data_IF_288220819887
#
_entry.id   IF_288220819887
#
_cell.length_a   1.000
_cell.length_b   1.000
_cell.length_c   1.000
_cell.angle_alpha   90.00
_cell.angle_beta   90.00
_cell.angle_gamma   90.00
#
_symmetry.space_group_name_H-M   'P 1'
#
loop_
_entity.id
_entity.type
_entity.pdbx_description
1 polymer ?
#
# COMPACT_ATOMS: atom_id res chain seq x y z
N UNK A 1 6.66 -2.33 22.48
CA UNK A 1 5.75 -1.07 21.14
C UNK A 1 4.89 -0.51 22.34
N UNK A 2 4.16 -0.98 23.74
CA UNK A 2 4.04 0.28 24.28
C UNK A 2 4.72 1.79 24.37
N UNK A 3 5.82 1.68 24.86
CA UNK A 3 6.74 2.74 25.27
C UNK A 3 7.02 3.30 23.87
N UNK A 4 6.62 3.00 22.38
CA UNK A 4 6.68 4.01 21.03
C UNK A 4 5.16 4.89 21.09
N UNK A 5 4.20 4.54 22.29
CA UNK A 5 2.92 5.20 22.31
C UNK A 5 3.17 6.55 23.40
N UNK A 6 3.99 5.97 24.13
CA UNK A 6 4.65 7.04 24.63
C UNK A 6 5.35 8.61 24.56
N UNK A 7 5.67 8.20 23.40
CA UNK A 7 6.53 9.34 22.47
C UNK A 7 5.59 10.16 21.68
N UNK A 8 5.32 11.21 21.78
CA UNK A 8 4.67 11.92 21.37
C UNK A 8 4.98 12.79 19.90
N UNK A 9 5.02 13.15 19.08
CA UNK A 9 5.26 14.43 17.87
C UNK A 9 4.18 14.94 17.81
N UNK A 10 4.35 16.36 17.53
CA UNK A 10 3.14 17.41 16.88
C UNK A 10 2.93 17.39 15.22
N UNK A 11 3.50 16.52 14.73
CA UNK A 11 3.85 16.49 13.38
C UNK A 11 4.21 14.63 12.38
N UNK A 12 3.73 14.41 11.62
CA UNK A 12 4.11 13.35 10.71
C UNK A 12 5.12 13.85 10.05
N UNK A 13 6.22 12.45 10.54
CA UNK A 13 7.34 13.34 9.36
C UNK A 13 8.46 12.23 9.54
N UNK A 14 9.77 12.24 9.19
CA UNK A 14 11.17 11.17 9.08
C UNK A 14 11.71 11.80 9.62
N UNK A 15 12.26 10.87 11.14
CA UNK A 15 13.30 10.99 11.72
C UNK A 15 14.80 11.21 11.13
N UNK A 16 14.94 12.46 11.58
CA UNK A 16 16.44 12.72 10.83
C UNK A 16 17.48 13.07 12.46
N UNK A 17 18.80 12.92 12.15
CA UNK A 17 19.84 13.26 12.81
C UNK A 17 20.57 14.06 12.51
N UNK A 18 20.98 15.39 13.20
CA UNK A 18 21.55 16.56 12.68
C UNK A 18 23.22 15.89 12.79
N UNK A 19 24.35 16.78 12.44
CA UNK A 19 25.55 16.20 12.87
C UNK A 19 26.26 16.52 13.93
N UNK A 20 25.22 16.96 14.74
CA UNK A 20 24.99 16.96 16.66
C UNK A 20 24.45 16.28 17.51
N UNK A 21 24.37 15.02 16.62
CA UNK A 21 23.47 13.93 17.56
C UNK A 21 21.92 14.00 17.71
N UNK A 22 21.34 15.68 17.51
CA UNK A 22 19.93 16.02 17.62
C UNK A 22 18.82 15.24 16.41
N UNK A 23 18.34 14.98 17.42
CA UNK A 23 16.80 14.34 16.60
C UNK A 23 16.07 15.70 16.18
N UNK A 24 15.53 15.16 14.56
CA UNK A 24 14.30 16.64 14.18
C UNK A 24 13.20 15.69 13.40
N UNK A 25 12.37 16.15 13.33
CA UNK A 25 11.11 15.49 12.38
C UNK A 25 11.32 16.59 10.92
N UNK A 26 11.51 15.34 9.88
CA UNK A 26 11.92 16.33 8.74
C UNK A 26 10.98 16.34 7.75
N UNK A 27 10.97 16.37 6.75
CA UNK A 27 9.81 15.79 5.24
C UNK A 27 9.24 14.22 5.58
N UNK A 28 8.34 14.30 5.55
CA UNK A 28 8.06 12.38 5.43
C UNK A 28 8.44 11.72 4.46
N UNK A 29 9.16 10.52 4.77
CA UNK A 29 9.74 10.25 3.49
C UNK A 29 9.08 8.94 3.38
N UNK A 30 7.86 8.52 4.30
CA UNK A 30 7.02 7.17 4.44
C UNK A 30 5.77 7.27 3.40
N UNK A 31 6.26 7.21 1.86
CA UNK A 31 5.12 7.86 0.79
C UNK A 31 3.65 7.22 1.68
N UNK A 32 3.12 6.14 2.19
CA UNK A 32 2.18 6.02 2.86
C UNK A 32 1.50 7.28 3.83
N UNK A 33 2.85 7.57 4.40
CA UNK A 33 2.37 8.81 5.52
C UNK A 33 2.75 10.20 4.88
N UNK A 34 3.54 10.61 3.54
CA UNK A 34 3.42 11.56 3.00
C UNK A 34 2.14 11.82 2.63
N UNK A 35 1.72 12.54 3.47
CA UNK A 35 0.22 13.26 3.17
C UNK A 35 0.00 14.87 2.58
N UNK A 36 0.94 15.18 2.04
CA UNK A 36 1.49 16.60 1.76
C UNK A 36 1.75 16.66 -0.24
N UNK A 37 1.16 15.87 -0.81
CA UNK A 37 0.41 15.44 -1.93
C UNK A 37 -0.65 14.65 -1.94
N UNK A 38 -1.63 15.58 -2.51
CA UNK A 38 -2.88 14.08 -2.33
C UNK A 38 -3.25 12.98 -3.61
N UNK A 39 -1.93 12.62 -3.52
CA UNK A 39 -2.42 12.32 -5.14
C UNK A 39 -1.26 10.55 -5.02
N UNK A 40 -0.62 10.06 -4.19
CA UNK A 40 0.02 9.31 -4.27
C UNK A 40 -0.26 7.68 -5.14
N UNK A 41 -2.07 7.25 -5.12
CA UNK A 41 -2.58 6.15 -5.51
C UNK A 41 -2.92 6.98 -7.23
N UNK A 42 -3.23 8.03 -7.49
CA UNK A 42 -3.54 8.23 -8.28
C UNK A 42 -2.57 8.87 -9.82
N UNK A 43 -1.63 9.74 -8.84
CA UNK A 43 -0.38 9.39 -8.91
C UNK A 43 0.45 8.29 -9.34
N UNK A 44 0.57 7.39 -8.74
CA UNK A 44 1.08 5.90 -8.84
C UNK A 44 0.58 5.57 -9.96
N UNK A 45 -1.34 5.80 -10.37
CA UNK A 45 -1.80 4.91 -10.98
C UNK A 45 -1.75 6.08 -12.42
N UNK A 46 -1.38 7.11 -12.36
CA UNK A 46 -1.40 8.02 -13.08
C UNK A 46 0.60 8.46 -13.78
N UNK A 47 1.21 7.91 -13.55
CA UNK A 47 3.00 8.30 -13.61
C UNK A 47 3.13 6.62 -13.67
N UNK A 48 3.16 5.93 -12.49
CA UNK A 48 4.12 4.33 -12.75
C UNK A 48 2.79 3.25 -13.15
N UNK A 49 3.56 2.24 -13.63
CA UNK A 49 2.59 0.73 -13.82
C UNK A 49 2.01 0.28 -12.83
N UNK A 50 0.87 0.12 -12.53
CA UNK A 50 0.28 -0.45 -11.16
C UNK A 50 0.31 -2.11 -11.21
N UNK A 51 1.48 -2.83 -12.22
CA UNK A 51 1.83 -4.24 -12.51
C UNK A 51 2.41 -4.46 -11.26
N UNK A 52 2.09 -5.91 -10.76
CA UNK A 52 1.02 -6.88 -11.37
C UNK A 52 -0.24 -6.34 -10.89
N UNK A 53 -0.81 -5.48 -10.41
CA UNK A 53 -2.03 -4.98 -9.64
C UNK A 53 -3.01 -5.03 -10.79
N UNK A 54 -3.81 -5.68 -11.00
CA UNK A 54 -5.15 -5.22 -11.21
C UNK A 54 -6.66 -4.68 -10.27
N UNK A 55 -7.23 -3.94 -9.86
CA UNK A 55 -8.01 -3.25 -8.92
C UNK A 55 -9.24 -4.03 -8.78
N UNK A 56 -9.59 -4.07 -9.78
CA UNK A 56 -11.13 -5.31 -9.71
C UNK A 56 -10.85 -6.83 -10.19
N UNK A 57 -9.30 -7.47 -10.58
CA UNK A 57 -8.95 -8.77 -10.99
C UNK A 57 -8.15 -9.05 -9.93
N UNK A 58 -8.22 -10.44 -9.09
CA UNK A 58 -7.33 -10.78 -7.99
C UNK A 58 -5.94 -11.41 -8.60
N UNK A 59 -5.18 -11.21 -8.31
CA UNK A 59 -3.96 -11.83 -8.50
C UNK A 59 -4.05 -12.83 -7.59
N UNK A 60 -3.48 -14.56 -7.85
CA UNK A 60 -3.93 -15.48 -8.03
C UNK A 60 -2.59 -15.50 -6.18
N UNK A 61 -2.67 -16.06 -5.10
CA UNK A 61 -2.32 -16.27 -3.97
C UNK A 61 -2.29 -17.64 -3.62
N UNK A 62 -1.18 -18.25 -3.35
CA UNK A 62 -0.88 -19.70 -3.22
C UNK A 62 -1.34 -20.06 -2.14
N UNK A 63 -1.43 -19.63 -0.78
CA UNK A 63 -2.27 -20.08 0.08
C UNK A 63 -3.60 -20.46 0.03
N UNK A 64 -4.20 -19.41 -1.37
CA UNK A 64 -5.72 -19.58 -2.08
C UNK A 64 -6.11 -21.23 -2.26
N UNK A 65 -5.13 -21.63 -2.45
CA UNK A 65 -5.22 -22.71 -3.62
C UNK A 65 -4.79 -24.23 -2.77
N UNK A 66 -5.81 -25.31 -2.58
CA UNK A 66 -5.07 -26.69 -1.75
C UNK A 66 -3.91 -27.37 -2.20
N UNK A 67 -3.54 -27.10 -3.85
CA UNK A 67 -2.34 -27.66 -3.57
C UNK A 67 -1.87 -26.49 -5.02
N UNK A 68 -0.53 -27.05 -5.40
CA UNK A 68 0.47 -26.21 -6.40
C UNK A 68 -0.24 -26.61 -7.91
N UNK A 69 -1.04 -27.87 -7.99
CA UNK A 69 -1.50 -27.48 -9.63
C UNK A 69 -2.75 -26.75 -9.87
N UNK A 70 -3.50 -26.59 -8.98
CA UNK A 70 -4.40 -25.78 -8.83
C UNK A 70 -4.17 -24.67 -9.20
N UNK A 71 -3.20 -24.13 -8.12
CA UNK A 71 -2.34 -22.75 -7.79
C UNK A 71 -1.97 -22.01 -9.59
N UNK A 72 -1.25 -23.24 -9.85
CA UNK A 72 -0.79 -23.14 -11.79
C UNK A 72 -1.39 -22.63 -12.48
N UNK A 73 -2.89 -23.73 -12.42
CA UNK A 73 -3.85 -23.03 -13.39
C UNK A 73 -4.13 -21.92 -13.08
N UNK A 74 -4.49 -21.55 -12.05
CA UNK A 74 -4.95 -20.02 -11.58
C UNK A 74 -3.73 -18.97 -11.70
N UNK A 75 -2.58 -18.95 -11.92
CA UNK A 75 -1.44 -17.76 -12.47
C UNK A 75 -1.93 -18.50 -13.74
N UNK A 76 -1.56 -19.49 -14.47
CA UNK A 76 -1.54 -19.36 -16.02
C UNK A 76 -2.91 -19.02 -16.71
N UNK A 77 -3.89 -18.65 -16.16
CA UNK A 77 -5.54 -18.09 -16.19
C UNK A 77 -5.26 -16.19 -16.09
N UNK A 78 -4.71 -15.92 -14.42
CA UNK A 78 -4.05 -15.01 -14.53
C UNK A 78 -3.18 -14.06 -15.62
N UNK A 79 -1.74 -14.83 -16.26
CA UNK A 79 -1.31 -14.15 -17.52
C UNK A 79 -2.21 -14.26 -18.81
N UNK A 80 -2.85 -15.05 -18.91
CA UNK A 80 -3.54 -15.25 -20.10
C UNK A 80 -4.62 -13.55 -20.22
N UNK A 81 -4.96 -13.54 -18.69
CA UNK A 81 -6.03 -12.43 -18.90
C UNK A 81 -5.28 -11.23 -18.93
N UNK A 82 -4.31 -10.78 -18.02
CA UNK A 82 -3.03 -10.15 -17.87
C UNK A 82 -2.66 -9.43 -19.82
N UNK A 83 -2.86 -10.69 -20.76
CA UNK A 83 -2.45 -10.33 -22.32
C UNK A 83 -3.58 -10.25 -22.72
N UNK A 84 -4.61 -9.79 -22.54
CA UNK A 84 -5.56 -9.16 -23.10
C UNK A 84 -5.86 -7.52 -23.31
N UNK A 85 -5.53 -7.12 -24.07
CA UNK A 85 -6.26 -5.48 -24.05
C UNK A 85 -5.37 -4.98 -22.80
N UNK A 86 -3.31 -5.12 -22.88
CA UNK A 86 -3.41 -4.30 -21.39
C UNK A 86 -4.14 -4.52 -20.27
N UNK A 87 -4.66 -4.97 -19.80
CA UNK A 87 -5.89 -5.10 -18.48
C UNK A 87 -5.29 -4.46 -17.28
N UNK A 88 -3.89 -4.91 -17.29
CA UNK A 88 -3.03 -4.39 -15.82
C UNK A 88 -2.76 -3.10 -15.96
N UNK A 89 -1.72 -2.54 -17.45
CA UNK A 89 -1.43 -1.12 -17.30
C UNK A 89 -2.31 -0.19 -17.86
N UNK A 90 -3.80 -0.78 -18.66
CA UNK A 90 -4.17 0.16 -19.30
C UNK A 90 -5.33 1.09 -18.22
N UNK A 91 -5.35 2.33 -19.27
CA UNK A 91 -6.18 3.38 -18.37
C UNK A 91 -7.56 3.39 -17.65
N UNK A 92 -7.88 2.11 -17.78
CA UNK A 92 -9.28 1.42 -17.18
C UNK A 92 -8.70 1.07 -15.81
N UNK A 93 -8.02 0.25 -15.95
CA UNK A 93 -7.39 0.01 -14.52
C UNK A 93 -6.46 1.20 -14.05
N UNK A 94 -6.06 1.79 -14.18
CA UNK A 94 -5.41 3.46 -13.82
C UNK A 94 -6.86 4.02 -13.15
N UNK A 95 -7.40 4.55 -14.28
CA UNK A 95 -9.10 5.38 -13.46
C UNK A 95 -9.51 4.23 -12.22
N UNK A 96 -9.57 3.26 -12.03
CA UNK A 96 -9.80 2.50 -11.14
C UNK A 96 -9.19 2.69 -9.59
N UNK A 97 -8.12 2.72 -9.87
CA UNK A 97 -7.09 3.35 -8.64
C UNK A 97 -7.58 4.71 -8.11
N UNK A 98 -7.07 5.33 -8.89
CA UNK A 98 -7.47 6.62 -9.07
C UNK A 98 -9.15 7.26 -8.18
N UNK A 99 -10.14 6.28 -8.38
CA UNK A 99 -11.33 6.29 -8.12
C UNK A 99 -11.35 6.06 -6.44
N UNK A 100 -10.47 4.86 -6.54
CA UNK A 100 -10.09 4.31 -5.13
C UNK A 100 -9.59 4.93 -4.26
N UNK A 101 -8.52 5.63 -4.72
CA UNK A 101 -7.54 6.97 -4.42
C UNK A 101 -8.95 8.09 -3.60
N UNK A 102 -9.39 8.39 -4.31
CA UNK A 102 -10.47 9.19 -4.08
C UNK A 102 -11.41 8.80 -3.00
N UNK A 103 -12.40 7.97 -2.58
CA UNK A 103 -12.34 7.19 -1.55
C UNK A 103 -12.20 7.23 -0.61
N UNK A 104 -10.47 6.43 -0.25
CA UNK A 104 -9.40 6.10 0.65
C UNK A 104 -9.40 7.80 1.20
N UNK A 105 -9.23 8.46 0.24
CA UNK A 105 -9.07 10.18 0.84
C UNK A 105 -10.31 10.30 1.96
N UNK A 106 -12.19 9.97 1.24
CA UNK A 106 -12.94 10.37 1.93
C UNK A 106 -13.39 9.72 3.30
N UNK A 107 -12.25 8.32 3.21
CA UNK A 107 -12.29 7.82 4.77
C UNK A 107 -11.19 7.85 5.89
N UNK A 108 -10.27 8.91 5.07
CA UNK A 108 -9.36 9.13 6.09
C UNK A 108 -9.69 9.67 7.53
N UNK A 109 -10.51 10.24 7.75
CA UNK A 109 -11.18 11.44 9.14
C UNK A 109 -11.58 9.97 9.91
N UNK A 110 -11.61 8.98 9.41
CA UNK A 110 -12.50 7.53 10.19
C UNK A 110 -11.63 6.97 10.50
N UNK A 111 -10.14 6.69 9.72
CA UNK A 111 -8.92 6.07 10.57
C UNK A 111 -8.08 6.82 11.78
N UNK A 112 -7.98 8.11 11.85
CA UNK A 112 -7.27 8.80 12.49
C UNK A 112 -8.25 9.73 13.70
N UNK A 113 -7.84 10.22 14.45
CA UNK A 113 -8.49 11.15 15.61
C UNK A 113 -7.81 12.56 15.73
N UNK A 114 -9.18 13.88 15.29
CA UNK A 114 -8.98 15.04 15.09
C UNK A 114 -7.42 15.46 15.90
N UNK A 115 -7.58 14.83 17.18
CA UNK A 115 -6.63 14.95 18.40
C UNK A 115 -5.23 13.80 18.71
N UNK A 116 -5.05 13.22 17.23
CA UNK A 116 -4.67 12.20 17.54
C UNK A 116 -2.68 13.10 17.83
N UNK A 117 -1.78 12.74 18.54
CA UNK A 117 -0.44 12.59 18.71
C UNK A 117 0.04 11.72 18.08
N UNK A 118 1.25 11.99 16.71
CA UNK A 118 1.99 11.12 16.39
C UNK A 118 3.33 10.57 16.95
N UNK A 119 2.86 8.91 16.29
CA UNK A 119 4.19 8.42 17.33
C UNK A 119 4.73 7.93 16.52
N UNK A 120 6.11 7.51 17.56
CA UNK A 120 7.11 6.67 16.40
C UNK A 120 6.84 5.46 16.00
N UNK A 121 7.27 5.43 14.58
CA UNK A 121 6.62 4.32 13.45
C UNK A 121 7.88 3.78 12.96
N UNK A 122 8.15 1.96 13.02
CA UNK A 122 9.09 1.23 11.94
C UNK A 122 8.50 1.07 11.32
N UNK A 123 8.63 1.45 9.75
CA UNK A 123 8.19 0.82 8.64
C UNK A 123 7.97 -0.40 8.52
N UNK A 124 9.02 -1.13 8.52
CA UNK A 124 9.98 -2.22 8.16
C UNK A 124 10.29 -3.41 9.10
N UNK A 125 8.79 -3.42 10.05
CA UNK A 125 9.03 -4.11 11.41
C UNK A 125 8.49 -5.11 11.40
N UNK A 126 9.68 -6.17 11.35
CA UNK A 126 9.25 -8.05 11.08
C UNK A 126 10.45 -9.09 12.05
N UNK A 127 10.13 -9.95 12.12
CA UNK A 127 10.75 -10.59 12.92
C UNK A 127 12.54 -10.35 13.04
N UNK A 128 12.88 -10.44 12.00
CA UNK A 128 14.18 -10.32 11.81
C UNK A 128 14.72 -9.20 12.33
N UNK A 129 14.12 -8.26 12.54
CA UNK A 129 14.34 -6.83 13.41
C UNK A 129 14.31 -6.94 14.48
N UNK A 130 13.49 -8.12 15.31
CA UNK A 130 13.11 -8.06 16.62
C UNK A 130 14.12 -8.98 17.09
N UNK A 131 15.02 -8.33 18.06
CA UNK A 131 15.82 -9.89 18.97
C UNK A 131 15.01 -10.15 20.43
N UNK A 132 15.42 -11.59 20.78
CA UNK A 132 14.91 -11.75 22.24
C UNK A 132 15.81 -12.36 22.77
N UNK A 133 15.94 -12.56 23.91
CA UNK A 133 16.37 -13.14 24.93
C UNK A 133 16.09 -14.69 24.73
N UNK A 134 16.49 -15.33 25.80
CA UNK A 134 15.96 -17.21 26.08
C UNK A 134 14.42 -16.79 26.70
N UNK A 135 14.07 -15.95 27.11
CA UNK A 135 12.77 -15.85 28.13
C UNK A 135 11.65 -15.03 26.58
N UNK A 136 11.95 -15.02 25.51
CA UNK A 136 11.32 -13.77 24.79
C UNK A 136 11.49 -12.74 25.13
N UNK A 137 11.60 -11.89 26.00
CA UNK A 137 11.59 -10.26 26.17
C UNK A 137 12.40 -9.77 25.39
N UNK A 138 11.82 -8.85 24.15
CA UNK A 138 12.45 -7.90 23.39
C UNK A 138 13.11 -7.41 24.08
N UNK A 139 14.79 -7.89 23.62
CA UNK A 139 16.08 -7.21 24.11
C UNK A 139 16.52 -5.74 23.22
N UNK A 140 16.15 -6.05 21.69
CA UNK A 140 16.54 -4.56 20.64
C UNK A 140 15.69 -4.85 19.61
N UNK A 141 14.94 -3.63 18.70
CA UNK A 141 14.55 -3.81 17.82
C UNK A 141 16.00 -2.64 16.97
N UNK A 142 15.53 -3.07 15.92
CA UNK A 142 16.82 -2.80 14.58
C UNK A 142 16.64 -2.02 13.27
N UNK A 143 17.76 -1.47 12.68
CA UNK A 143 17.30 -0.67 11.80
C UNK A 143 15.78 0.32 11.55
N UNK A 144 16.25 1.20 12.85
CA UNK A 144 15.56 2.52 12.71
C UNK A 144 15.20 3.59 11.23
N UNK A 145 16.72 3.32 10.33
CA UNK A 145 16.97 4.49 9.34
C UNK A 145 15.88 4.71 8.97
N UNK A 146 14.74 4.36 8.24
CA UNK A 146 13.71 4.68 7.81
C UNK A 146 12.12 5.31 8.57
N UNK A 147 12.56 4.83 10.20
CA UNK A 147 11.85 5.56 11.58
C UNK A 147 11.09 6.72 10.96
N UNK A 148 9.60 7.03 11.10
CA UNK A 148 8.85 8.41 11.59
C UNK A 148 7.82 8.31 11.99
N UNK A 149 7.25 9.69 12.23
CA UNK A 149 6.38 9.88 13.32
C UNK A 149 5.22 9.98 12.60
N UNK A 150 3.47 8.90 12.70
CA UNK A 150 2.82 8.61 11.86
C UNK A 150 1.65 8.29 13.31
N UNK A 151 0.31 7.92 12.53
CA UNK A 151 -0.76 8.11 13.37
C UNK A 151 -0.58 6.60 14.30
N UNK A 152 -1.10 6.76 15.83
CA UNK A 152 -0.85 5.82 16.55
C UNK A 152 -1.49 4.51 16.19
N UNK A 153 -2.84 4.85 15.13
CA UNK A 153 -3.94 3.65 14.60
C UNK A 153 -2.60 2.28 13.66
N UNK A 154 -1.49 3.46 12.99
CA UNK A 154 -0.93 2.28 12.07
C UNK A 154 0.09 1.38 12.90
N UNK A 155 0.62 1.88 14.21
CA UNK A 155 1.36 1.33 15.20
C UNK A 155 0.60 0.10 15.32
N UNK A 156 -0.76 0.79 15.94
CA UNK A 156 -1.40 -0.38 16.78
C UNK A 156 -2.35 -1.65 15.73
N UNK A 157 -1.93 -1.37 14.27
CA UNK A 157 -2.37 -1.98 12.96
C UNK A 157 -1.63 -3.28 13.35
N UNK A 158 -2.38 -4.09 13.71
CA UNK A 158 -1.28 -6.03 13.70
C UNK A 158 -0.86 -6.13 12.05
N UNK A 159 0.26 -6.08 12.42
CA UNK A 159 0.82 -6.36 10.73
C UNK A 159 0.84 -7.59 10.98
N UNK A 160 0.88 -8.63 9.44
CA UNK A 160 0.94 -10.04 9.06
C UNK A 160 2.20 -9.92 9.21
N UNK A 161 3.04 -10.79 10.05
CA UNK A 161 4.26 -11.58 9.80
C UNK A 161 3.94 -12.53 8.85
N UNK A 162 4.97 -11.94 7.94
CA UNK A 162 4.90 -13.27 6.74
C UNK A 162 3.89 -12.73 5.43
N UNK A 163 3.43 -11.09 5.73
CA UNK A 163 2.94 -10.66 4.27
C UNK A 163 2.08 -10.98 3.80
N UNK A 164 1.93 -12.03 4.63
CA UNK A 164 0.11 -12.54 4.55
C UNK A 164 -0.51 -11.80 3.81
N UNK A 165 -1.82 -12.11 2.57
CA UNK A 165 -3.04 -11.78 2.27
C UNK A 165 -4.10 -11.35 3.04
N UNK A 166 -4.12 -12.71 3.96
CA UNK A 166 -5.40 -12.68 5.06
C UNK A 166 -5.31 -11.73 6.26
N UNK A 167 -6.70 -11.24 6.56
CA UNK A 167 -6.21 -11.00 7.67
C UNK A 167 -5.57 -11.43 8.80
N UNK A 168 -4.95 -10.64 9.63
CA UNK A 168 -4.28 -11.64 10.86
C UNK A 168 -5.10 -12.29 11.94
N UNK A 169 -4.62 -13.83 12.12
CA UNK A 169 -5.58 -14.61 13.23
C UNK A 169 -5.92 -13.77 13.85
N UNK A 170 -7.32 -14.10 14.61
CA UNK A 170 -7.81 -13.63 15.73
C UNK A 170 -6.52 -14.07 16.99
N UNK A 171 -5.91 -14.95 16.79
CA UNK A 171 -5.34 -15.07 18.09
C UNK A 171 -3.95 -14.56 18.22
N UNK A 172 -3.09 -13.91 16.95
CA UNK A 172 -2.29 -13.00 16.79
C UNK A 172 -2.73 -11.89 17.02
N UNK A 173 -4.26 -10.93 17.01
CA UNK A 173 -4.81 -9.73 17.29
C UNK A 173 -4.67 -9.73 19.04
N UNK A 174 -5.23 -10.91 19.09
CA UNK A 174 -5.53 -11.15 20.59
C UNK A 174 -4.26 -11.14 21.56
N UNK A 175 -3.17 -11.55 20.95
CA UNK A 175 -1.67 -11.59 21.35
C UNK A 175 -1.41 -10.39 21.79
N UNK A 176 -1.06 -9.72 20.19
CA UNK A 176 -0.74 -8.15 20.45
C UNK A 176 -1.49 -6.98 21.08
N UNK A 177 -2.59 -6.97 21.16
CA UNK A 177 -3.80 -6.12 22.32
C UNK A 177 -3.44 -6.38 23.39
N UNK A 178 -2.85 -7.96 23.78
CA UNK A 178 -2.75 -8.25 25.43
C UNK A 178 -1.77 -7.84 25.86
N UNK A 179 -0.64 -7.90 24.81
CA UNK A 179 0.77 -7.49 24.70
C UNK A 179 0.72 -5.54 25.50
N UNK A 180 0.45 -4.85 24.54
CA UNK A 180 -0.03 -3.47 24.41
C UNK A 180 -0.39 -3.24 25.87
N UNK A 181 -1.21 -3.94 26.29
CA UNK A 181 -2.24 -3.71 27.62
C UNK A 181 -1.56 -3.64 28.39
N UNK A 182 -0.74 -4.80 29.00
CA UNK A 182 0.28 -5.86 29.57
C UNK A 182 0.98 -4.70 29.63
N UNK A 183 1.78 -3.78 28.71
CA UNK A 183 2.89 -2.86 28.57
C UNK A 183 2.07 -1.48 29.40
N UNK A 184 1.06 -1.34 29.94
CA UNK A 184 0.45 0.13 30.58
C UNK A 184 -0.46 0.74 29.79
N UNK A 185 -0.42 0.13 28.62
CA UNK A 185 -1.06 1.35 27.72
C UNK A 185 -3.10 0.55 27.73
N UNK A 186 -3.38 1.77 27.96
CA UNK A 186 -5.04 1.28 28.28
C UNK A 186 -5.60 2.11 27.04
N UNK A 187 -5.66 1.33 26.07
CA UNK A 187 -6.84 1.77 24.68
C UNK A 187 -8.05 1.36 24.96
N UNK A 188 -8.55 2.44 24.10
CA UNK A 188 -10.40 2.13 23.99
C UNK A 188 -11.02 1.53 22.47
N UNK A 189 -12.22 0.66 22.63
CA UNK A 189 -12.68 -0.02 22.13
C UNK A 189 -12.48 1.03 20.28
N UNK A 190 -12.48 2.55 20.20
CA UNK A 190 -12.50 3.30 19.01
C UNK A 190 -11.04 3.29 18.51
N UNK A 191 -9.83 3.07 19.44
CA UNK A 191 -8.75 3.36 19.10
C UNK A 191 -8.34 1.60 18.18
N UNK A 192 -9.02 0.17 19.06
CA UNK A 192 -8.38 -0.88 18.25
C UNK A 192 -9.76 -0.38 16.86
N UNK A 193 -10.58 0.01 16.87
CA UNK A 193 -11.35 0.73 15.51
C UNK A 193 -10.93 0.67 14.53
N UNK A 194 -9.83 2.09 14.47
CA UNK A 194 -9.48 2.77 13.84
C UNK A 194 -8.15 1.70 13.50
N UNK A 195 -7.82 1.21 14.59
CA UNK A 195 -6.25 0.08 14.04
C UNK A 195 -6.74 -0.60 12.88
N UNK A 196 -7.72 -1.54 13.29
CA UNK A 196 -8.27 -2.42 12.20
C UNK A 196 -8.62 -1.91 11.01
N UNK A 197 -9.30 -0.79 10.93
CA UNK A 197 -9.37 0.00 9.36
C UNK A 197 -7.95 0.36 8.94
N UNK A 198 -7.02 1.07 9.91
CA UNK A 198 -5.89 1.76 9.18
C UNK A 198 -5.22 0.23 8.82
N UNK A 199 -5.20 -1.10 8.96
CA UNK A 199 -4.62 -2.20 8.62
C UNK A 199 -5.05 -2.13 7.17
N UNK A 200 -6.16 -2.52 6.78
CA UNK A 200 -6.86 -2.74 5.38
C UNK A 200 -6.25 -1.15 4.50
N UNK A 201 -5.78 -0.32 4.77
CA UNK A 201 -6.09 0.98 4.36
C UNK A 201 -4.58 1.69 3.77
N UNK A 202 -3.75 0.67 4.78
CA UNK A 202 -1.90 1.16 4.26
C UNK A 202 -1.80 -0.43 3.38
N UNK A 203 -2.37 -1.74 3.27
CA UNK A 203 -2.22 -2.49 2.21
C UNK A 203 -2.74 -1.87 1.32
N UNK A 204 -3.65 -0.97 0.83
CA UNK A 204 -4.18 -0.66 -0.32
C UNK A 204 -3.19 0.14 -0.43
N UNK A 205 -2.79 1.39 -0.40
CA UNK A 205 -1.56 2.32 -0.54
C UNK A 205 -0.43 2.22 -0.54
N UNK A 206 -0.13 0.92 0.04
CA UNK A 206 1.52 0.37 -0.24
C UNK A 206 1.51 -0.42 -1.11
N UNK A 207 0.26 -0.82 -1.79
CA UNK A 207 0.04 -1.78 -3.07
C UNK A 207 0.74 -3.20 -2.45
N UNK A 208 0.50 -3.47 -0.79
CA UNK A 208 1.64 -4.93 -0.11
C UNK A 208 0.32 -5.99 -0.75
N UNK A 209 -0.97 -5.67 -1.35
CA UNK A 209 -1.67 -6.92 -1.50
C UNK A 209 -2.39 -7.25 -2.59
N UNK A 210 -2.45 -8.08 -3.34
CA UNK A 210 -2.78 -8.51 -4.88
C UNK A 210 -4.77 -8.91 -4.77
N UNK A 211 -5.23 -8.50 -3.61
CA UNK A 211 -6.67 -8.40 -3.75
C UNK A 211 -6.87 -7.02 -3.29
N UNK A 212 -6.86 -6.15 -4.18
CA UNK A 212 -6.68 -4.73 -4.05
C UNK A 212 -8.72 -4.29 -3.79
N UNK A 213 -9.39 -5.02 -4.66
CA UNK A 213 -10.97 -4.40 -4.77
C UNK A 213 -11.72 -5.18 -3.16
N UNK A 214 -10.98 -6.60 -2.78
CA UNK A 214 -11.60 -7.40 -1.80
C UNK A 214 -11.35 -6.31 -0.75
N UNK A 215 -9.81 -6.21 -0.38
CA UNK A 215 -9.41 -5.34 0.88
C UNK A 215 -10.21 -3.61 0.42
N UNK A 216 -10.59 -3.35 -0.12
CA UNK A 216 -11.39 -2.00 -0.71
C UNK A 216 -13.00 -1.73 -0.10
N UNK A 217 -13.10 -3.05 -0.67
CA UNK A 217 -14.66 -3.76 -0.02
C UNK A 217 -14.87 -3.59 1.35
N UNK A 218 -13.79 -4.68 1.81
CA UNK A 218 -13.76 -4.77 3.38
C UNK A 218 -13.42 -3.55 4.17
N UNK A 219 -12.97 -2.30 3.82
CA UNK A 219 -12.74 -0.83 4.40
C UNK A 219 -13.71 -0.29 4.29
N UNK A 220 -14.33 -0.32 3.05
CA UNK A 220 -15.79 0.27 2.94
C UNK A 220 -16.46 0.07 3.86
N UNK A 221 -17.16 -0.96 4.13
CA UNK A 221 -18.14 -1.53 4.98
C UNK A 221 -17.84 -1.20 5.76
N UNK A 222 -16.63 -1.43 6.54
CA UNK A 222 -16.41 -0.90 7.99
C UNK A 222 -16.08 0.42 8.33
N UNK A 223 -15.85 1.45 7.23
CA UNK A 223 -16.44 2.79 7.59
C UNK A 223 -17.46 3.31 7.43
N UNK A 224 -18.40 2.84 6.14
CA UNK A 224 -19.46 3.47 6.88
C UNK A 224 -20.82 2.55 7.03
N UNK A 225 -20.32 1.06 7.67
CA UNK A 225 -21.57 0.40 8.33
C UNK A 225 -22.54 0.07 7.32
N UNK A 226 -22.34 0.17 6.04
CA UNK A 226 -22.69 -0.36 4.69
C UNK A 226 -22.62 -1.43 4.30
N UNK A 227 -23.29 -2.41 4.01
CA UNK A 227 -23.04 -4.36 3.55
C UNK A 227 -23.26 -3.35 2.01
N UNK A 228 -22.03 -3.10 0.71
CA UNK A 228 -22.58 -2.11 -0.18
C UNK A 228 -22.38 -3.86 -1.15
N UNK A 229 -23.00 -4.52 -1.53
CA UNK A 229 -23.34 -5.40 -2.21
C UNK A 229 -22.73 -4.98 -3.87
N UNK A 230 -22.27 -3.83 -4.11
CA UNK A 230 -22.27 -3.21 -5.18
C UNK A 230 -20.69 -2.30 -5.63
N UNK A 231 -19.41 -2.02 -5.37
CA UNK A 231 -18.60 -1.93 -5.57
C UNK A 231 -18.01 -1.27 -6.58
N UNK A 232 -18.50 -2.17 -7.62
CA UNK A 232 -18.07 -1.72 -9.06
C UNK A 232 -19.55 -0.53 -9.43
N UNK A 233 -20.01 -0.44 -9.23
CA UNK A 233 -21.67 0.52 -9.38
C UNK A 233 -21.07 1.69 -8.69
N UNK A 234 -20.42 1.89 -7.60
CA UNK A 234 -20.14 3.14 -7.13
C UNK A 234 -18.99 3.70 -7.48
N UNK A 235 -17.81 2.58 -8.28
CA UNK A 235 -17.20 3.34 -9.07
C UNK A 235 -17.68 3.51 -10.34
N UNK A 236 -18.55 3.17 -10.99
CA UNK A 236 -19.06 3.54 -12.28
C UNK A 236 -19.64 5.40 -12.05
N UNK A 237 -21.05 4.97 -10.86
CA UNK A 237 -21.29 6.07 -10.52
C UNK A 237 -20.32 7.54 -10.18
N UNK A 238 -19.06 7.24 -9.85
CA UNK A 238 -18.24 8.16 -9.66
C UNK A 238 -17.33 8.78 -10.95
N UNK A 239 -17.47 7.69 -11.93
CA UNK A 239 -16.65 7.58 -13.29
C UNK A 239 -17.91 8.51 -14.35
N UNK A 240 -18.85 8.63 -14.05
CA UNK A 240 -20.18 9.20 -14.63
C UNK A 240 -19.93 10.38 -14.82
N UNK A 241 -19.32 11.04 -13.52
CA UNK A 241 -19.14 12.77 -12.54
C UNK A 241 -18.29 13.28 -13.89
N UNK A 242 -18.17 14.40 -14.05
CA UNK A 242 -17.80 15.48 -14.87
C UNK A 242 -16.36 15.33 -14.10
N UNK A 243 -16.09 15.36 -13.10
CA UNK A 243 -14.52 14.84 -12.59
C UNK A 243 -13.76 13.35 -13.27
N UNK A 244 -14.68 12.65 -13.25
CA UNK A 244 -14.52 10.93 -13.30
C UNK A 244 -14.12 11.33 -15.41
N UNK A 245 -14.78 11.81 -15.69
CA UNK A 245 -14.35 11.90 -17.19
C UNK A 245 -13.74 12.83 -17.50
N UNK A 246 -13.24 13.83 -16.91
CA UNK A 246 -12.23 14.60 -16.86
C UNK A 246 -10.76 13.76 -16.74
N UNK A 247 -10.81 12.87 -15.67
CA UNK A 247 -9.43 12.17 -15.31
C UNK A 247 -9.25 11.03 -16.10
N UNK A 248 -10.53 10.29 -16.53
CA UNK A 248 -9.66 9.40 -17.61
C UNK A 248 -9.35 9.61 -19.04
N UNK A 249 -10.06 10.91 -19.15
CA UNK A 249 -9.17 11.73 -20.55
C UNK A 249 -7.87 11.87 -20.15
N UNK A 250 -7.57 12.95 -19.25
CA UNK A 250 -6.24 12.78 -18.86
C UNK A 250 -5.71 11.42 -19.07
N UNK A 251 -6.12 10.67 -18.40
CA UNK A 251 -5.11 8.93 -18.27
C UNK A 251 -5.08 8.97 -19.65
N UNK A 252 -6.40 9.14 -20.71
CA UNK A 252 -5.83 8.95 -21.84
C UNK A 252 -4.66 9.77 -22.99
N UNK A 253 -4.94 10.69 -22.51
CA UNK A 253 -4.06 11.48 -23.43
C UNK A 253 -2.57 11.30 -22.97
N UNK A 254 -1.97 11.22 -21.57
CA UNK A 254 -0.56 10.68 -21.14
C UNK A 254 -0.09 9.53 -22.07
N UNK A 255 -0.76 8.44 -22.24
CA UNK A 255 -0.57 7.33 -23.04
C UNK A 255 -0.27 7.37 -24.59
N UNK A 256 -0.54 8.45 -25.29
CA UNK A 256 -0.35 8.70 -26.49
C UNK A 256 0.76 9.87 -26.55
N UNK A 257 1.09 10.62 -25.67
CA UNK A 257 2.71 11.15 -25.83
C UNK A 257 3.94 10.63 -25.65
N UNK A 258 3.85 8.99 -25.05
CA UNK A 258 4.96 8.33 -24.87
C UNK A 258 5.60 7.37 -26.26
N UNK A 259 4.44 7.60 -26.96
CA UNK A 259 4.64 6.69 -28.32
C UNK A 259 5.61 7.59 -29.44
N UNK A 260 5.51 8.71 -29.20
CA UNK A 260 5.88 9.36 -30.13
C UNK A 260 7.21 10.62 -29.86
N UNK A 261 8.77 9.82 -29.24
CA UNK A 261 9.99 10.27 -29.74
C UNK A 261 10.44 9.89 -31.10
N UNK A 262 10.51 10.79 -31.96
CA UNK A 262 10.80 10.60 -33.36
C UNK A 262 12.64 9.98 -33.12
N UNK A 263 12.82 8.90 -33.34
CA UNK A 263 14.36 8.28 -33.10
C UNK A 263 14.57 9.65 -34.42
N UNK A 264 15.53 10.16 -33.88
CA UNK A 264 16.37 10.86 -35.11
C UNK A 264 17.16 10.21 -35.89
N UNK A 265 16.49 10.03 -36.43
CA UNK A 265 17.32 9.53 -38.25
C UNK A 265 18.92 10.34 -38.34
N UNK A 266 19.71 9.79 -37.90
CA UNK A 266 21.08 10.47 -37.89
C UNK A 266 21.75 9.67 -39.71
N UNK A 267 21.04 10.31 -40.86
CA UNK A 267 21.79 10.17 -42.14
C UNK A 267 23.17 10.42 -42.24
N UNK A 268 23.68 9.23 -42.25
CA UNK A 268 25.72 9.75 -41.95
C UNK A 268 26.22 8.46 -42.02
N UNK A 269 26.54 7.40 -43.61
CA UNK A 269 27.16 6.81 -44.18
C UNK A 269 28.76 6.29 -43.63
N UNK A 270 28.46 4.90 -43.16
CA UNK A 270 30.00 4.02 -42.63
C UNK A 270 29.90 2.57 -42.43
N UNK A 271 29.87 1.66 -43.18
CA UNK A 271 30.14 0.35 -43.36
C UNK A 271 30.45 -0.19 -42.08
N UNK A 272 30.07 -1.28 -41.49
CA UNK A 272 31.10 -1.82 -41.02
C UNK A 272 29.93 -3.37 -40.40
N UNK A 273 30.05 -4.63 -40.81
CA UNK A 273 29.62 -5.99 -40.44
C UNK A 273 30.21 -6.34 -39.68
N UNK A 274 29.87 -6.67 -38.77
CA UNK A 274 30.01 -8.78 -37.73
C UNK A 274 28.35 -8.59 -37.25
N UNK A 275 27.89 -9.57 -37.23
CA UNK A 275 27.56 -10.72 -36.69
C UNK A 275 28.18 -10.90 -35.42
N UNK A 276 27.60 -11.46 -34.17
CA UNK A 276 27.99 -12.74 -33.84
C UNK A 276 27.29 -12.83 -32.22
N UNK A 277 26.54 -14.36 -32.23
CA UNK A 277 26.11 -15.12 -31.27
C UNK A 277 25.09 -14.19 -30.41
N UNK A 278 24.16 -14.94 -29.86
CA UNK A 278 23.00 -15.15 -28.68
C UNK A 278 24.16 -16.27 -28.68
N UNK A 279 24.25 -16.82 -27.19
CA UNK A 279 24.65 -18.02 -26.36
C UNK A 279 24.29 -17.92 -25.10
N UNK A 280 23.42 -17.82 -23.88
CA UNK A 280 23.55 -17.88 -22.54
C UNK A 280 24.69 -18.05 -21.78
N UNK A 281 23.88 -17.72 -20.91
CA UNK A 281 23.01 -17.98 -19.56
C UNK A 281 22.70 -16.13 -19.27
#
# INVERSE_FOLDING_TARGET
>A
MSCLLDTHFDKIGSLSQDSNGIYSIGECLSSSLLWQHRDELEAHAQELPPTPHSFFAPIPDVFEYPNWTSYRKAIDRWQHFCSINDKVEGNKNRLGFCIASQFLNEMIPHLVSAEEQFVIYHPDLHRGKIFVDEDFNITCIIDWGSASASPASELLSTLGLDGSLSPPKPSLVTALRSGIRNGGQVLGPQQWARADKMWYFLRLVRMISTQDCTLFQSLYDFVYFKNLDNIPRQFHERNMRDSGRALFAKLCQEGESEEDEPTQEEDGNGQTIKQLFLSKP
#
